data_IF_379395538679
#
_entry.id   IF_379395538679
#
_cell.length_a   1.000
_cell.length_b   1.000
_cell.length_c   1.000
_cell.angle_alpha   90.00
_cell.angle_beta   90.00
_cell.angle_gamma   90.00
#
_symmetry.space_group_name_H-M   'P 1'
#
loop_
_entity.id
_entity.type
_entity.pdbx_description
1 polymer ?
#
# COMPACT_ATOMS: atom_id res chain seq x y z
N UNK A 1 28.09 -10.39 -39.63
CA UNK A 1 28.50 -9.96 -38.22
C UNK A 1 27.44 -8.88 -37.31
N UNK A 2 26.83 -9.09 -36.49
CA UNK A 2 26.30 -8.17 -35.52
C UNK A 2 26.64 -7.54 -34.23
N UNK A 3 26.52 -6.24 -34.76
CA UNK A 3 27.37 -5.24 -33.93
C UNK A 3 26.77 -5.22 -32.49
N UNK A 4 27.23 -5.20 -31.69
CA UNK A 4 26.97 -5.43 -30.40
C UNK A 4 27.05 -4.12 -30.14
N UNK A 5 26.13 -3.36 -29.53
CA UNK A 5 25.83 -1.93 -28.75
C UNK A 5 26.36 -2.04 -28.12
N UNK A 6 27.78 -1.12 -27.23
CA UNK A 6 28.03 -1.03 -25.70
C UNK A 6 27.31 -0.09 -25.04
N UNK A 7 26.37 0.86 -25.62
CA UNK A 7 25.78 2.28 -25.29
C UNK A 7 24.47 2.00 -25.33
N UNK A 8 23.51 2.25 -24.15
CA UNK A 8 22.25 1.76 -24.13
C UNK A 8 21.66 3.67 -25.08
N UNK A 9 21.05 3.69 -25.71
CA UNK A 9 20.82 5.21 -26.82
C UNK A 9 19.64 5.27 -26.12
N UNK A 10 18.99 4.72 -25.47
CA UNK A 10 17.06 4.79 -24.85
C UNK A 10 17.87 6.27 -23.13
N UNK A 11 19.24 6.09 -22.96
CA UNK A 11 19.55 6.73 -22.12
C UNK A 11 19.06 8.43 -22.08
N UNK A 12 19.09 8.72 -23.10
CA UNK A 12 19.13 9.95 -23.56
C UNK A 12 17.62 9.77 -23.98
N UNK A 13 16.73 9.11 -23.56
CA UNK A 13 15.02 9.43 -23.78
C UNK A 13 14.51 10.16 -22.54
N UNK A 14 14.06 11.27 -22.66
CA UNK A 14 13.19 11.88 -21.09
C UNK A 14 12.39 10.71 -21.17
N UNK A 15 12.10 10.80 -19.54
CA UNK A 15 10.13 9.73 -19.35
C UNK A 15 9.86 11.13 -19.14
N UNK A 16 8.82 10.34 -19.48
CA UNK A 16 7.34 11.56 -19.97
C UNK A 16 6.89 11.37 -18.31
N UNK A 17 6.58 13.11 -18.09
CA UNK A 17 6.18 13.28 -16.77
C UNK A 17 4.61 12.36 -17.43
N UNK A 18 4.19 11.39 -16.57
CA UNK A 18 3.15 10.36 -16.46
C UNK A 18 2.14 11.27 -15.10
N UNK A 19 1.28 11.21 -15.23
CA UNK A 19 -0.13 12.45 -14.60
C UNK A 19 -0.22 11.28 -13.52
N UNK A 20 -0.25 11.88 -12.09
CA UNK A 20 0.50 11.17 -10.96
C UNK A 20 -1.51 11.34 -10.40
N UNK A 21 -2.15 10.89 -10.56
CA UNK A 21 -3.50 10.58 -9.47
C UNK A 21 -3.18 10.75 -8.21
N UNK A 22 -3.41 11.67 -7.17
CA UNK A 22 -3.67 11.19 -5.81
C UNK A 22 -4.33 10.02 -5.70
N UNK A 23 -3.63 9.02 -4.88
CA UNK A 23 -3.80 8.21 -4.07
C UNK A 23 -5.73 8.54 -3.29
N UNK A 24 -6.98 7.48 -3.51
CA UNK A 24 -8.11 7.87 -2.57
C UNK A 24 -7.56 7.98 -1.28
N UNK A 25 -7.76 8.43 -0.02
CA UNK A 25 -7.66 8.07 1.14
C UNK A 25 -8.70 8.10 2.01
N UNK A 26 -8.69 7.47 3.14
CA UNK A 26 -9.97 7.52 3.96
C UNK A 26 -9.89 8.85 5.06
N UNK A 27 -10.33 9.57 5.04
CA UNK A 27 -10.75 10.69 6.43
C UNK A 27 -10.97 9.87 7.77
N UNK A 28 -10.87 10.60 8.71
CA UNK A 28 -10.44 10.46 9.82
C UNK A 28 -11.69 9.68 10.34
N UNK A 29 -12.91 10.39 10.12
CA UNK A 29 -14.22 10.01 10.53
C UNK A 29 -14.55 8.43 10.08
N UNK A 30 -14.19 8.66 8.91
CA UNK A 30 -13.94 6.91 7.57
C UNK A 30 -13.10 5.59 8.46
N UNK A 31 -12.45 6.20 8.75
CA UNK A 31 -11.47 5.03 9.78
C UNK A 31 -12.05 4.84 10.62
N UNK A 32 -12.51 5.97 11.65
CA UNK A 32 -12.96 5.48 13.35
C UNK A 32 -14.19 4.55 12.85
N UNK A 33 -14.91 4.81 11.63
CA UNK A 33 -16.18 3.80 11.18
C UNK A 33 -15.50 2.25 10.93
N UNK A 34 -14.24 2.11 9.96
CA UNK A 34 -13.67 0.60 9.72
C UNK A 34 -12.89 0.30 11.26
N UNK A 35 -12.65 0.93 11.61
CA UNK A 35 -12.14 0.19 13.04
C UNK A 35 -13.23 0.03 13.58
N UNK A 36 -14.19 0.28 14.12
CA UNK A 36 -15.64 -0.35 14.31
C UNK A 36 -16.12 -1.55 13.97
N UNK A 37 -15.93 -1.99 12.50
CA UNK A 37 -16.58 -2.58 11.70
C UNK A 37 -16.52 -4.11 12.22
N UNK A 38 -15.13 -4.62 12.67
CA UNK A 38 -15.13 -6.28 13.00
C UNK A 38 -16.15 -6.35 13.90
N UNK A 39 -17.19 -7.95 13.38
CA UNK A 39 -18.01 -8.30 14.50
C UNK A 39 -17.47 -9.36 15.82
N UNK A 40 -17.21 -9.19 16.67
CA UNK A 40 -16.46 -9.84 17.88
C UNK A 40 -16.86 -11.52 18.36
N UNK A 41 -17.22 -11.50 17.70
CA UNK A 41 -18.04 -13.06 18.51
C UNK A 41 -17.38 -13.92 17.92
N UNK A 42 -16.44 -14.23 17.78
CA UNK A 42 -15.26 -15.35 17.80
C UNK A 42 -13.55 -14.68 17.55
N UNK A 43 -12.97 -15.63 17.09
CA UNK A 43 -11.50 -15.60 17.43
C UNK A 43 -10.80 -14.71 16.04
N UNK A 44 -11.64 -14.89 15.12
CA UNK A 44 -11.14 -14.58 13.75
C UNK A 44 -11.83 -13.24 13.81
N UNK A 45 -13.23 -12.68 14.36
CA UNK A 45 -13.53 -11.14 14.25
C UNK A 45 -12.15 -9.94 15.43
N UNK A 46 -12.02 -11.21 16.49
CA UNK A 46 -10.59 -10.54 17.60
C UNK A 46 -9.67 -10.30 16.60
N UNK A 47 -9.33 -11.42 15.90
CA UNK A 47 -8.06 -11.18 15.29
C UNK A 47 -8.07 -9.71 13.98
N UNK A 48 -8.75 -9.70 13.49
CA UNK A 48 -9.52 -8.89 12.68
C UNK A 48 -9.33 -7.55 12.87
N UNK A 49 -9.57 -7.02 14.38
CA UNK A 49 -10.15 -6.06 15.14
C UNK A 49 -8.80 -5.66 15.53
N UNK A 50 -8.00 -6.40 15.44
CA UNK A 50 -6.12 -6.28 16.08
C UNK A 50 -5.23 -5.94 14.89
N UNK A 51 -5.75 -6.82 14.17
CA UNK A 51 -4.94 -6.29 12.66
C UNK A 51 -5.15 -4.83 12.26
N UNK A 52 -6.36 -4.31 12.20
CA UNK A 52 -7.00 -2.78 11.79
C UNK A 52 -6.21 -2.09 12.94
N UNK A 53 -6.19 -2.31 14.51
CA UNK A 53 -5.77 -1.33 15.38
C UNK A 53 -4.11 -1.27 15.23
N UNK A 54 -3.91 -2.63 14.69
CA UNK A 54 -2.09 -2.04 14.65
C UNK A 54 -1.86 -1.75 13.59
N UNK A 55 -2.19 -1.63 12.51
CA UNK A 55 -2.21 -0.83 11.27
C UNK A 55 -2.36 0.38 11.57
N UNK A 56 -3.25 0.62 12.24
CA UNK A 56 -3.81 1.85 12.65
C UNK A 56 -2.87 3.21 13.69
N UNK A 57 -2.58 2.39 14.58
CA UNK A 57 -1.76 3.03 15.50
C UNK A 57 -0.47 2.98 15.47
N UNK A 58 0.29 1.87 14.48
CA UNK A 58 1.81 1.76 13.98
C UNK A 58 2.47 2.40 13.13
N UNK A 59 1.22 2.64 11.72
CA UNK A 59 1.37 2.64 10.50
C UNK A 59 2.32 2.01 9.79
N UNK A 60 2.86 0.27 10.15
CA UNK A 60 3.44 -0.26 9.43
C UNK A 60 2.68 -0.95 8.08
N UNK A 61 3.21 -2.14 7.23
CA UNK A 61 3.06 -2.62 6.26
C UNK A 61 2.58 -3.68 5.98
N UNK A 62 1.50 -4.09 5.54
CA UNK A 62 0.88 -5.15 5.10
C UNK A 62 1.86 -6.54 5.36
N UNK A 63 3.07 -6.66 4.71
CA UNK A 63 4.43 -7.55 4.35
C UNK A 63 4.98 -7.36 5.74
N UNK A 64 4.79 -6.07 6.93
CA UNK A 64 5.98 -6.47 8.38
C UNK A 64 5.11 -7.03 9.27
N UNK A 65 3.33 -6.91 8.79
CA UNK A 65 2.25 -7.56 9.72
C UNK A 65 2.39 -9.81 9.98
N UNK A 66 2.42 -10.15 8.00
CA UNK A 66 2.57 -11.28 7.91
C UNK A 66 3.92 -11.91 8.11
N UNK A 67 5.12 -11.55 7.98
CA UNK A 67 6.45 -11.47 8.24
C UNK A 67 6.90 -12.09 6.84
#
# INVERSE_FOLDING_TARGET
>A
MMEIIKKDPSQFIPTIKKERRLPSYLKQDEMLDLLKSPILLDILGKRDKAIFETFYSTGIRVSELVG
#
